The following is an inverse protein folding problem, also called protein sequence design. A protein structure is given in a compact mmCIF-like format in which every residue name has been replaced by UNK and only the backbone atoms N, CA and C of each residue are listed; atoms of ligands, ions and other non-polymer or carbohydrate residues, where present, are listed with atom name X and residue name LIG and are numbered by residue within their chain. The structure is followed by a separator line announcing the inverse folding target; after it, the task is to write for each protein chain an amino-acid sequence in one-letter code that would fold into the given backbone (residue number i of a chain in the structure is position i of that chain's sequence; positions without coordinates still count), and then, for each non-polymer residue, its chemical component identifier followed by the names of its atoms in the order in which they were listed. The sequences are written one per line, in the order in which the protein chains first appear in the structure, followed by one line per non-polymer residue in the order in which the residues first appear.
data_IF_152904060224
#
_entry.id   IF_152904060224
#
_cell.length_a   1.000
_cell.length_b   1.000
_cell.length_c   1.000
_cell.angle_alpha   90.00
_cell.angle_beta   90.00
_cell.angle_gamma   90.00
#
_symmetry.space_group_name_H-M   'P 1'
#
loop_
_entity.id
_entity.type
_entity.pdbx_description
1 polymer ?
#
# COMPACT_ATOMS: atom_id res chain seq x y z
N UNK A 1 -9.51 -25.31 -0.25
CA UNK A 1 -8.93 -24.33 -1.28
C UNK A 1 -7.74 -23.33 -1.58
N UNK A 2 -7.43 -23.70 -2.84
CA UNK A 2 -6.07 -22.88 -2.99
C UNK A 2 -5.81 -21.69 -2.90
N UNK A 3 -5.36 -20.57 -1.64
CA UNK A 3 -5.34 -18.99 -1.75
C UNK A 3 -4.53 -18.87 -2.48
N UNK A 4 -4.28 -19.07 -3.84
CA UNK A 4 -3.38 -18.01 -5.01
C UNK A 4 -3.58 -16.67 -5.38
N UNK A 5 -3.75 -16.10 -4.18
CA UNK A 5 -4.03 -14.48 -3.83
C UNK A 5 -2.18 -14.10 -4.71
N UNK A 6 -2.31 -14.04 -6.15
CA UNK A 6 -1.02 -13.66 -7.10
C UNK A 6 -0.60 -12.04 -6.53
N UNK A 7 -1.33 -11.12 -6.23
CA UNK A 7 -0.89 -9.60 -5.51
C UNK A 7 -0.97 -9.58 -4.11
N UNK A 8 0.08 -9.12 -3.78
CA UNK A 8 0.22 -8.02 -2.45
C UNK A 8 -0.73 -6.84 -3.13
N UNK A 9 -1.18 -6.13 -1.57
CA UNK A 9 -1.79 -5.12 -1.40
C UNK A 9 -0.75 -3.80 -2.08
N UNK A 10 -1.52 -2.91 -2.29
CA UNK A 10 -0.35 -2.02 -3.24
C UNK A 10 0.77 -1.99 -3.76
N UNK A 11 0.36 -3.34 -5.01
CA UNK A 11 1.47 -3.87 -5.59
C UNK A 11 0.75 -3.96 -6.72
N UNK A 12 1.21 -4.29 -8.05
CA UNK A 12 0.90 -4.18 -9.49
C UNK A 12 -0.71 -2.97 -9.84
N UNK A 13 0.05 -1.80 -10.06
CA UNK A 13 -0.88 -0.73 -10.30
C UNK A 13 -0.73 -0.86 -12.02
N UNK A 14 -2.03 -0.87 -12.48
CA UNK A 14 -2.57 -0.86 -13.66
C UNK A 14 -2.12 0.29 -14.39
N UNK A 15 -1.50 1.61 -13.93
CA UNK A 15 -1.55 2.65 -14.51
C UNK A 15 0.14 2.24 -15.04
N UNK A 16 -0.11 2.07 -16.36
CA UNK A 16 1.85 2.43 -16.77
C UNK A 16 2.73 3.65 -17.42
N UNK A 17 3.37 3.99 -16.95
CA UNK A 17 4.41 4.64 -17.21
C UNK A 17 4.80 4.31 -18.40
N UNK A 18 5.11 5.87 -18.84
CA UNK A 18 6.16 5.51 -20.38
C UNK A 18 6.18 4.06 -20.86
N UNK A 19 5.48 3.86 -22.10
CA UNK A 19 6.17 2.55 -22.90
C UNK A 19 6.57 3.57 -24.09
N UNK A 20 7.26 2.84 -24.81
CA UNK A 20 8.41 3.25 -26.35
C UNK A 20 6.90 3.10 -27.50
N UNK A 21 5.82 2.66 -26.89
CA UNK A 21 4.76 2.63 -27.48
C UNK A 21 4.19 3.84 -28.00
N UNK A 22 3.63 4.04 -29.79
CA UNK A 22 2.90 5.07 -30.09
C UNK A 22 1.29 5.51 -29.96
N UNK A 23 1.29 4.85 -28.25
CA UNK A 23 0.16 5.58 -27.47
C UNK A 23 0.41 5.77 -26.42
N UNK A 24 1.77 6.27 -26.04
CA UNK A 24 2.03 6.78 -24.43
C UNK A 24 2.13 8.00 -24.02
N UNK A 25 1.20 8.48 -23.25
CA UNK A 25 0.90 9.91 -22.81
C UNK A 25 2.44 10.29 -22.34
N UNK A 26 3.36 11.17 -22.43
CA UNK A 26 4.33 12.18 -21.85
C UNK A 26 4.10 12.56 -20.85
N UNK A 27 4.92 12.41 -19.66
CA UNK A 27 4.84 12.48 -18.23
C UNK A 27 4.69 14.72 -18.67
N UNK A 28 5.60 14.89 -19.50
CA UNK A 28 5.57 16.45 -19.52
C UNK A 28 4.18 16.85 -20.49
N UNK A 29 3.67 16.46 -21.87
CA UNK A 29 2.86 16.51 -22.38
C UNK A 29 1.53 16.49 -21.26
N UNK A 30 1.27 15.42 -20.97
CA UNK A 30 0.45 15.12 -19.71
C UNK A 30 0.18 16.89 -18.82
N UNK A 31 1.43 17.20 -17.98
CA UNK A 31 1.58 18.40 -17.26
C UNK A 31 1.06 19.79 -18.00
N UNK A 32 1.67 19.69 -19.48
CA UNK A 32 1.18 21.16 -20.13
C UNK A 32 -0.09 20.97 -20.32
N UNK A 33 -0.64 19.89 -20.56
CA UNK A 33 -2.57 19.63 -20.66
C UNK A 33 -3.05 20.18 -19.59
N UNK A 34 -2.51 19.56 -18.34
CA UNK A 34 -3.13 19.51 -17.14
C UNK A 34 -2.95 21.24 -16.60
N UNK A 35 -1.85 21.49 -17.14
CA UNK A 35 -2.05 23.54 -16.86
C UNK A 35 -2.65 24.23 -17.63
N UNK A 36 -2.87 23.74 -18.37
CA UNK A 36 -4.23 24.57 -19.72
C UNK A 36 -5.51 24.32 -19.11
N UNK A 37 -6.11 22.93 -18.60
CA UNK A 37 -6.84 22.78 -18.04
C UNK A 37 -7.58 23.29 -16.69
N UNK A 38 -6.42 23.98 -15.93
CA UNK A 38 -6.47 24.50 -14.73
C UNK A 38 -6.31 26.26 -14.95
N UNK A 39 -5.93 26.19 -15.86
CA UNK A 39 -6.09 27.81 -15.89
C UNK A 39 -7.10 28.35 -16.51
N UNK A 40 -7.80 27.38 -18.01
CA UNK A 40 -8.95 27.36 -18.34
C UNK A 40 -10.19 27.48 -17.49
N UNK A 41 -10.40 27.03 -16.28
CA UNK A 41 -11.07 26.60 -15.16
C UNK A 41 -11.23 28.04 -14.40
N UNK A 42 -10.35 28.85 -14.38
CA UNK A 42 -10.12 30.20 -13.26
C UNK A 42 -10.77 31.29 -14.42
N UNK A 43 -11.23 31.00 -15.76
CA UNK A 43 -11.35 32.05 -16.65
C UNK A 43 -12.45 32.07 -17.47
N UNK A 44 -13.49 31.12 -17.52
CA UNK A 44 -14.03 31.07 -18.63
C UNK A 44 -15.69 30.06 -18.42
N UNK A 45 -16.74 30.65 -18.19
CA UNK A 45 -17.38 30.52 -19.04
C UNK A 45 -17.95 31.52 -20.21
N UNK A 46 -17.74 30.73 -20.99
CA UNK A 46 -17.57 31.55 -23.14
C UNK A 46 -16.09 31.35 -23.18
N UNK A 47 -16.04 30.51 -24.27
CA UNK A 47 -14.91 30.63 -25.50
C UNK A 47 -14.87 29.27 -25.64
N UNK A 48 -15.45 29.06 -27.42
CA UNK A 48 -15.24 27.63 -28.27
C UNK A 48 -13.68 28.31 -28.37
N UNK A 49 -12.67 27.49 -28.16
CA UNK A 49 -12.02 27.33 -28.75
C UNK A 49 -11.88 25.48 -28.96
N UNK A 50 -10.98 25.27 -30.69
CA UNK A 50 -10.95 24.24 -31.16
C UNK A 50 -9.72 23.77 -30.57
N UNK A 51 -8.81 23.72 -29.71
CA UNK A 51 -7.61 23.18 -29.58
C UNK A 51 -7.52 21.63 -29.01
N UNK A 52 -7.02 20.53 -29.43
CA UNK A 52 -6.46 19.58 -29.01
C UNK A 52 -6.49 19.15 -27.64
N UNK A 53 -7.20 18.62 -26.40
CA UNK A 53 -6.32 18.14 -25.30
C UNK A 53 -6.63 16.63 -25.91
N UNK A 54 -5.76 15.74 -26.43
CA UNK A 54 -5.85 14.51 -26.39
C UNK A 54 -6.10 13.42 -25.28
N UNK A 55 -5.64 14.11 -24.14
CA UNK A 55 -5.62 13.35 -22.72
C UNK A 55 -6.57 13.57 -22.01
N UNK A 56 -8.13 12.86 -21.57
CA UNK A 56 -8.54 13.05 -20.11
C UNK A 56 -7.87 12.82 -18.99
N UNK A 57 -7.67 14.19 -18.57
CA UNK A 57 -7.07 14.51 -17.10
C UNK A 57 -7.82 13.87 -16.32
N UNK A 58 -7.70 12.81 -14.97
CA UNK A 58 -8.31 11.97 -13.83
C UNK A 58 -7.53 12.73 -12.96
N UNK A 59 -7.84 13.66 -11.83
CA UNK A 59 -7.28 13.80 -10.71
C UNK A 59 -7.84 12.99 -9.55
N UNK A 60 -6.92 12.32 -8.41
CA UNK A 60 -7.11 12.00 -7.57
C UNK A 60 -6.60 12.95 -5.95
N UNK A 61 -7.85 13.70 -5.35
CA UNK A 61 -7.45 14.30 -4.01
C UNK A 61 -7.07 13.44 -3.16
N UNK A 62 -6.19 14.14 -2.13
CA UNK A 62 -5.65 13.16 -0.90
C UNK A 62 -5.79 15.13 0.24
N UNK A 63 -6.12 14.33 1.28
CA UNK A 63 -6.40 14.75 2.52
C UNK A 63 -5.73 14.66 3.61
N UNK A 64 -4.53 15.14 4.16
CA UNK A 64 -3.22 14.57 4.93
C UNK A 64 -3.01 12.83 5.15
N UNK A 65 -2.73 13.01 3.65
CA UNK A 65 -2.52 11.65 3.14
C UNK A 65 -3.73 10.09 2.92
N UNK A 66 -4.60 10.89 2.67
CA UNK A 66 -5.86 10.20 3.00
C UNK A 66 -6.76 10.35 1.55
N UNK A 67 -6.61 9.22 0.62
CA UNK A 67 -7.48 9.45 -0.52
C UNK A 67 -9.09 9.76 -0.74
N UNK A 68 -9.40 10.36 -1.86
CA UNK A 68 -11.29 10.30 -1.81
C UNK A 68 -11.44 8.86 -2.44
N UNK A 69 -12.09 8.09 -1.86
CA UNK A 69 -12.56 7.06 -2.13
C UNK A 69 -14.51 7.37 -2.15
N UNK A 70 -15.04 6.49 -2.79
CA UNK A 70 -16.54 6.15 -2.94
C UNK A 70 -17.02 4.80 -2.67
N UNK A 71 -18.25 4.54 -2.49
CA UNK A 71 -18.54 3.30 -1.88
C UNK A 71 -19.89 3.53 -2.51
N UNK A 72 -20.39 2.46 -2.89
CA UNK A 72 -21.58 2.01 -3.65
C UNK A 72 -22.03 0.60 -2.48
N UNK A 73 -23.64 0.65 -2.60
CA UNK A 73 -24.23 -0.66 -2.04
C UNK A 73 -23.97 -1.88 -2.92
N UNK A 74 -23.95 -2.48 -2.36
CA UNK A 74 -23.89 -4.09 -2.78
C UNK A 74 -25.67 -3.87 -3.63
N UNK A 75 -25.53 -4.69 -4.99
CA UNK A 75 -26.94 -4.63 -5.38
C UNK A 75 -27.70 -5.99 -4.35
N UNK A 76 -29.67 -6.15 -4.48
CA UNK A 76 -29.71 -7.21 -3.76
C UNK A 76 -29.36 -8.46 -4.09
N UNK A 77 -29.32 -9.66 -3.56
CA UNK A 77 -29.04 -10.59 -4.33
C UNK A 77 -30.17 -11.04 -4.74
N UNK A 78 -29.74 -11.92 -6.34
CA UNK A 78 -30.65 -12.59 -7.35
C UNK A 78 -31.55 -13.82 -6.17
N UNK A 79 -33.06 -13.81 -6.27
CA UNK A 79 -34.51 -14.41 -5.14
C UNK A 79 -33.82 -15.64 -5.04
N UNK A 80 -33.08 -16.28 -6.56
CA UNK A 80 -32.29 -17.61 -5.76
C UNK A 80 -31.51 -17.48 -4.99
N UNK A 81 -31.17 -16.78 -4.13
CA UNK A 81 -29.82 -16.72 -3.31
C UNK A 81 -30.65 -15.78 -1.97
N UNK A 82 -31.73 -16.03 -2.04
CA UNK A 82 -32.12 -14.96 -0.36
C UNK A 82 -31.84 -15.43 0.53
N UNK A 83 -31.19 -16.59 0.95
CA UNK A 83 -30.70 -17.28 2.63
C UNK A 83 -29.08 -16.46 2.73
N UNK A 84 -28.32 -16.41 1.54
CA UNK A 84 -26.98 -15.84 1.86
C UNK A 84 -27.01 -13.94 2.25
N UNK A 85 -25.86 -13.83 3.34
CA UNK A 85 -26.25 -12.32 3.19
C UNK A 85 -25.90 -11.85 1.85
N UNK A 86 -26.03 -10.45 1.74
CA UNK A 86 -25.42 -9.91 0.64
C UNK A 86 -23.97 -9.11 0.33
N UNK A 87 -23.50 -8.98 -0.29
CA UNK A 87 -22.40 -8.92 -0.68
C UNK A 87 -21.29 -7.66 -0.21
N UNK A 88 -20.28 -7.56 0.53
CA UNK A 88 -20.47 -6.05 1.35
C UNK A 88 -20.07 -5.16 0.57
N UNK A 89 -20.23 -3.29 0.79
CA UNK A 89 -20.55 -2.80 -0.02
C UNK A 89 -18.95 -2.29 -0.93
N UNK A 90 -18.71 -2.06 -2.55
CA UNK A 90 -17.57 -2.06 -2.72
C UNK A 90 -17.37 -0.73 -2.79
N UNK A 91 -15.88 -0.18 -2.50
CA UNK A 91 -15.32 1.16 -2.76
C UNK A 91 -14.14 1.32 -4.12
N UNK A 92 -14.33 2.24 -4.46
CA UNK A 92 -13.51 2.40 -5.53
C UNK A 92 -12.63 3.80 -5.54
N UNK A 93 -11.69 4.47 -5.87
CA UNK A 93 -11.18 5.61 -5.54
C UNK A 93 -11.99 6.94 -6.10
N UNK A 94 -12.41 7.54 -6.07
CA UNK A 94 -12.98 8.76 -7.10
C UNK A 94 -12.34 9.91 -6.73
N UNK A 95 -12.46 9.86 -8.74
CA UNK A 95 -11.51 10.31 -9.65
C UNK A 95 -12.59 12.11 -9.69
N UNK A 96 -11.69 13.24 -10.32
CA UNK A 96 -11.87 14.48 -10.08
C UNK A 96 -11.75 14.68 -11.61
N UNK A 97 -12.48 15.33 -12.35
CA UNK A 97 -12.23 16.15 -13.29
C UNK A 97 -11.06 17.30 -12.70
N UNK A 98 -10.23 17.97 -13.57
CA UNK A 98 -9.68 19.58 -13.19
C UNK A 98 -10.01 20.71 -12.33
N UNK A 99 -11.52 20.92 -13.15
CA UNK A 99 -12.98 21.89 -12.96
C UNK A 99 -12.93 21.49 -11.70
N UNK A 100 -13.16 20.39 -11.15
CA UNK A 100 -13.84 20.23 -9.17
C UNK A 100 -12.01 20.57 -8.33
N UNK A 101 -11.25 21.07 -8.76
CA UNK A 101 -10.39 21.16 -8.02
C UNK A 101 -8.91 22.43 -8.72
N UNK A 102 -10.21 23.75 -8.65
CA UNK A 102 -9.79 25.00 -9.01
C UNK A 102 -8.71 24.93 -8.33
N UNK A 103 -7.73 26.50 -8.88
CA UNK A 103 -6.84 27.08 -7.53
C UNK A 103 -5.77 26.26 -7.16
N UNK A 104 -5.32 24.68 -7.34
CA UNK A 104 -4.21 24.10 -7.31
C UNK A 104 -3.05 24.73 -8.04
N UNK A 105 -1.96 25.06 -7.60
CA UNK A 105 -1.02 24.97 -8.42
C UNK A 105 -0.28 24.14 -9.48
N UNK A 106 -0.03 24.10 -10.27
CA UNK A 106 0.29 22.33 -11.02
C UNK A 106 1.27 21.91 -10.77
N UNK A 107 2.20 22.11 -9.88
CA UNK A 107 3.27 22.40 -9.60
C UNK A 107 3.02 21.40 -8.34
N UNK A 108 1.91 20.91 -7.71
CA UNK A 108 1.33 20.45 -6.78
C UNK A 108 0.83 19.17 -7.32
N UNK A 109 0.59 18.73 -8.19
CA UNK A 109 0.22 17.44 -8.76
C UNK A 109 1.41 16.45 -8.88
N UNK A 110 0.92 15.34 -8.68
CA UNK A 110 1.99 14.21 -9.45
C UNK A 110 1.16 13.24 -10.52
N UNK A 111 2.13 13.33 -11.33
CA UNK A 111 1.78 11.83 -11.91
C UNK A 111 2.16 10.79 -11.85
N UNK A 112 0.40 10.10 -11.77
CA UNK A 112 0.65 8.20 -11.32
C UNK A 112 0.94 7.65 -12.79
N UNK A 113 0.41 7.94 -14.35
CA UNK A 113 0.56 7.05 -15.25
C UNK A 113 -0.32 7.34 -16.17
N UNK A 114 -0.80 6.49 -17.10
CA UNK A 114 -1.65 6.56 -18.16
C UNK A 114 -2.51 5.47 -18.19
N UNK A 115 -3.80 5.58 -18.66
CA UNK A 115 -4.38 4.00 -19.11
C UNK A 115 -5.20 4.11 -20.51
N UNK A 116 -5.21 3.39 -21.32
CA UNK A 116 -5.70 3.43 -22.16
C UNK A 116 -7.33 2.55 -21.86
N UNK A 117 -8.96 3.33 -22.69
CA UNK A 117 -10.06 2.67 -21.82
C UNK A 117 -10.86 1.54 -23.18
N UNK A 118 -9.48 1.22 -23.99
CA UNK A 118 -9.62 0.19 -24.96
C UNK A 118 -8.89 0.45 -26.57
N UNK A 119 -8.97 -1.03 -27.00
CA UNK A 119 -8.14 -0.61 -28.45
C UNK A 119 -8.61 0.70 -29.22
N UNK A 120 -7.99 1.37 -29.39
CA UNK A 120 -8.34 2.85 -30.16
C UNK A 120 -9.17 3.93 -28.98
N UNK A 121 -9.32 3.78 -28.12
CA UNK A 121 -9.73 4.67 -27.25
C UNK A 121 -8.36 5.98 -26.81
N UNK A 122 -7.92 7.27 -26.29
CA UNK A 122 -6.97 8.18 -26.22
C UNK A 122 -7.11 7.60 -24.42
N UNK A 123 -5.53 7.60 -23.84
CA UNK A 123 -5.41 7.06 -22.98
C UNK A 123 -5.49 8.43 -22.05
N UNK A 124 -6.32 8.04 -21.05
CA UNK A 124 -6.45 9.27 -19.91
C UNK A 124 -4.92 9.32 -18.96
N UNK A 125 -4.60 10.23 -18.45
CA UNK A 125 -3.59 11.03 -17.45
C UNK A 125 -4.20 11.09 -16.13
N UNK A 126 -3.75 10.33 -15.21
CA UNK A 126 -3.60 10.33 -13.82
C UNK A 126 -3.31 10.85 -12.89
N UNK A 127 -3.44 11.54 -12.20
CA UNK A 127 -2.58 12.72 -10.96
C UNK A 127 -3.11 12.34 -9.86
N UNK A 128 -2.61 12.65 -8.86
CA UNK A 128 -2.86 12.94 -7.64
C UNK A 128 -2.54 14.23 -7.20
N UNK A 129 -3.11 14.89 -5.93
CA UNK A 129 -2.53 16.06 -5.42
C UNK A 129 -3.13 16.16 -3.73
N UNK A 130 -2.38 17.13 -3.40
CA UNK A 130 -2.57 17.27 -1.77
C UNK A 130 -4.09 18.49 -1.67
N UNK A 131 -4.71 18.62 -1.26
CA UNK A 131 -5.98 19.77 -0.85
C UNK A 131 -6.11 19.58 1.04
N UNK A 132 -5.15 19.41 1.42
CA UNK A 132 -5.37 19.39 2.80
C UNK A 132 -5.45 20.64 3.48
N UNK A 133 -4.87 22.28 2.43
CA UNK A 133 -4.54 23.54 2.91
C UNK A 133 -6.05 24.16 2.69
N UNK A 134 -6.89 23.58 2.61
CA UNK A 134 -8.12 23.90 1.94
C UNK A 134 -9.96 23.95 2.75
N UNK A 135 -10.51 24.67 3.03
CA UNK A 135 -11.38 24.92 3.44
C UNK A 135 -12.40 23.80 2.18
N UNK A 136 -13.20 23.36 2.84
CA UNK A 136 -13.91 22.56 1.77
C UNK A 136 -14.95 20.73 2.21
N UNK A 137 -15.86 21.28 2.60
CA UNK A 137 -17.00 19.78 3.74
C UNK A 137 -16.73 18.80 2.30
N UNK A 138 -17.10 17.66 2.55
CA UNK A 138 -16.45 16.26 1.81
C UNK A 138 -17.21 16.76 0.22
N UNK A 139 -16.80 15.87 -0.63
CA UNK A 139 -16.77 16.38 -2.37
C UNK A 139 -18.54 15.84 -2.55
N UNK A 140 -19.41 15.86 -1.52
CA UNK A 140 -20.67 16.22 -2.15
C UNK A 140 -22.09 14.72 -2.89
N UNK A 141 -20.81 13.57 -3.08
CA UNK A 141 -21.33 12.65 -3.88
C UNK A 141 -21.23 11.51 -3.57
N UNK A 142 -21.51 11.30 -2.34
CA UNK A 142 -20.68 9.66 -1.66
C UNK A 142 -19.97 9.44 -1.84
N UNK A 143 -18.78 10.40 -1.75
CA UNK A 143 -17.44 9.94 -1.54
C UNK A 143 -16.55 10.87 -0.28
N UNK A 144 -15.65 10.10 0.26
CA UNK A 144 -15.22 11.04 1.25
C UNK A 144 -13.38 10.29 1.03
N UNK A 145 -12.59 11.40 2.32
CA UNK A 145 -11.58 11.05 2.19
C UNK A 145 -11.34 9.90 3.43
N UNK A 146 -10.86 9.21 2.97
CA UNK A 146 -10.39 7.54 3.73
C UNK A 146 -8.85 7.04 4.00
N UNK A 147 -8.75 6.46 5.49
CA UNK A 147 -7.59 6.02 5.55
C UNK A 147 -7.12 4.74 4.92
N UNK A 148 -5.68 5.06 4.14
CA UNK A 148 -5.77 3.96 3.13
C UNK A 148 -5.53 2.67 4.29
N UNK A 149 -5.10 2.69 5.21
CA UNK A 149 -5.06 1.09 5.85
C UNK A 149 -6.40 0.69 5.99
N UNK A 150 -7.61 1.34 6.12
CA UNK A 150 -8.95 1.17 5.93
C UNK A 150 -9.25 0.67 4.94
N UNK A 151 -8.96 1.47 3.99
CA UNK A 151 -9.08 0.69 2.56
C UNK A 151 -9.05 -0.69 2.18
N UNK A 152 -6.98 -0.72 2.77
CA UNK A 152 -6.77 -2.04 2.55
C UNK A 152 -7.32 -2.69 3.13
N UNK A 153 -8.02 -2.87 4.27
CA UNK A 153 -8.72 -3.64 4.71
C UNK A 153 -9.84 -4.07 4.49
N UNK A 154 -10.41 -2.78 3.91
CA UNK A 154 -12.02 -3.13 3.20
C UNK A 154 -11.94 -3.69 1.83
N UNK A 155 -10.69 -3.95 1.84
CA UNK A 155 -10.86 -4.44 -0.01
C UNK A 155 -11.06 -5.76 -0.05
N UNK A 156 -12.20 -6.35 -1.33
CA UNK A 156 -12.46 -7.95 -1.15
C UNK A 156 -10.63 -7.97 -2.44
N UNK A 157 -9.54 -8.90 -1.87
CA UNK A 157 -8.64 -9.05 -2.24
C UNK A 157 -8.87 -10.00 -3.63
N UNK A 158 -10.20 -10.60 -3.74
CA UNK A 158 -10.45 -11.21 -4.67
C UNK A 158 -10.46 -10.61 -6.39
N UNK A 159 -11.03 -9.06 -5.64
CA UNK A 159 -11.38 -8.04 -6.69
C UNK A 159 -9.99 -7.37 -7.16
N UNK A 160 -9.68 -7.61 -8.75
CA UNK A 160 -8.63 -7.09 -9.43
C UNK A 160 -8.62 -5.42 -9.35
N UNK A 161 -9.12 -5.38 -9.75
CA UNK A 161 -9.52 -3.78 -9.66
C UNK A 161 -9.27 -2.88 -8.60
N UNK A 162 -10.13 -3.71 -7.63
CA UNK A 162 -10.07 -3.17 -6.21
C UNK A 162 -8.55 -2.79 -5.81
N UNK A 163 -8.15 -3.90 -5.83
CA UNK A 163 -6.28 -4.33 -5.54
C UNK A 163 -5.76 -3.52 -6.54
N UNK A 164 -5.87 -3.22 -7.87
CA UNK A 164 -5.51 -1.76 -8.48
C UNK A 164 -5.66 -0.63 -8.10
N UNK A 165 -6.94 -0.41 -7.47
CA UNK A 165 -6.61 0.83 -7.16
C UNK A 165 -6.48 1.17 -5.90
N UNK A 166 -6.08 0.55 -4.64
CA UNK A 166 -5.01 0.35 -3.74
C UNK A 166 -3.66 0.92 -4.29
N UNK A 167 -3.20 -0.13 -5.19
CA UNK A 167 -2.03 0.14 -5.72
C UNK A 167 -1.52 1.82 -6.08
N UNK A 168 -2.81 1.76 -7.14
CA UNK A 168 -2.95 3.62 -7.03
C UNK A 168 -2.84 4.50 -5.80
N UNK A 169 -3.65 4.39 -5.24
CA UNK A 169 -4.09 5.08 -3.88
C UNK A 169 -2.54 4.93 -3.08
N UNK A 170 -2.03 3.71 -2.59
CA UNK A 170 -0.86 3.71 -2.65
C UNK A 170 0.73 4.45 -2.70
N UNK A 171 0.71 4.00 -4.12
CA UNK A 171 1.65 5.40 -5.04
C UNK A 171 1.88 6.31 -5.05
N UNK A 172 0.44 7.32 -4.86
CA UNK A 172 -0.12 8.70 -4.93
C UNK A 172 -0.14 8.80 -3.76
N UNK A 173 -0.31 8.25 -2.43
CA UNK A 173 0.17 8.34 -1.04
C UNK A 173 2.06 8.82 -0.81
N UNK A 174 2.80 7.91 -1.43
CA UNK A 174 3.98 7.62 -1.46
C UNK A 174 4.68 9.00 -2.04
N UNK A 175 4.55 9.31 -3.06
CA UNK A 175 4.54 10.34 -4.10
C UNK A 175 4.51 11.77 -3.22
N UNK A 176 3.04 11.65 -2.41
CA UNK A 176 2.72 13.26 -1.91
C UNK A 176 3.53 13.32 -0.35
N UNK A 177 3.59 12.17 -0.05
CA UNK A 177 4.11 12.74 1.83
C UNK A 177 5.64 12.63 0.97
N UNK A 178 6.09 11.87 -0.08
CA UNK A 178 7.68 12.39 0.11
C UNK A 178 7.83 13.74 -0.33
N UNK A 179 7.09 14.39 -1.22
CA UNK A 179 6.95 15.75 -1.80
C UNK A 179 6.80 16.69 -0.10
N UNK A 180 5.51 16.10 0.33
CA UNK A 180 5.44 16.79 1.97
C UNK A 180 6.55 17.03 2.70
N UNK A 181 7.43 16.19 2.44
CA UNK A 181 8.71 15.98 3.56
C UNK A 181 9.83 16.63 3.20
N UNK A 182 10.07 16.44 1.39
CA UNK A 182 11.67 16.90 0.86
C UNK A 182 11.43 17.97 0.39
N UNK A 183 11.40 19.23 1.31
CA UNK A 183 10.78 20.70 0.40
C UNK A 183 12.21 21.88 0.84
N UNK A 184 13.48 21.34 1.23
CA UNK A 184 14.42 21.35 1.23
C UNK A 184 15.98 20.27 0.22
N UNK A 185 16.73 21.22 -0.39
CA UNK A 185 17.73 20.09 -0.81
C UNK A 185 18.92 19.52 0.36
N UNK A 186 18.99 18.56 0.49
CA UNK A 186 19.85 18.12 1.36
C UNK A 186 21.42 18.26 1.52
N UNK A 187 21.98 18.76 -0.04
CA UNK A 187 23.16 19.42 -0.19
C UNK A 187 23.61 20.95 0.20
N UNK A 188 22.52 22.13 -0.08
CA UNK A 188 22.78 23.37 0.03
C UNK A 188 21.80 24.26 0.71
N UNK A 189 20.49 23.44 1.36
CA UNK A 189 19.37 23.69 1.84
C UNK A 189 19.07 24.67 1.47
N UNK A 190 18.91 24.94 -0.26
CA UNK A 190 17.83 25.56 -0.77
C UNK A 190 16.81 25.14 -1.54
N UNK A 191 15.95 25.53 -1.95
CA UNK A 191 14.54 24.87 -2.23
C UNK A 191 14.42 24.03 -3.03
N UNK A 192 13.53 23.02 -2.86
CA UNK A 192 13.32 21.51 -3.85
C UNK A 192 12.10 21.88 -4.53
N UNK A 193 12.16 22.25 -6.02
CA UNK A 193 11.25 22.41 -6.57
C UNK A 193 10.75 21.01 -7.50
N UNK A 194 9.68 20.63 -7.80
CA UNK A 194 8.89 19.37 -8.29
C UNK A 194 9.73 19.41 -9.90
N UNK A 195 10.01 18.58 -10.78
CA UNK A 195 10.31 18.42 -11.66
C UNK A 195 9.75 16.72 -12.52
N UNK A 196 9.53 16.82 -14.09
CA UNK A 196 9.02 16.30 -14.53
C UNK A 196 7.85 15.28 -14.24
N UNK A 197 6.82 16.37 -13.93
CA UNK A 197 5.57 15.91 -13.69
C UNK A 197 5.35 15.65 -12.16
N UNK A 198 6.32 15.84 -11.18
CA UNK A 198 6.24 15.62 -9.92
C UNK A 198 7.02 14.46 -9.29
N UNK A 199 7.86 13.72 -10.43
CA UNK A 199 8.00 12.39 -10.40
C UNK A 199 9.06 12.74 -9.54
N UNK A 200 10.08 13.60 -9.37
CA UNK A 200 11.29 13.99 -8.96
C UNK A 200 11.48 15.46 -8.54
N UNK A 201 12.68 16.17 -7.41
CA UNK A 201 12.32 17.15 -7.48
C UNK A 201 13.99 17.33 -8.04
N UNK A 202 14.16 19.35 -7.86
CA UNK A 202 15.73 19.64 -8.90
C UNK A 202 15.70 20.54 -7.66
N UNK A 203 16.76 20.96 -7.38
CA UNK A 203 17.26 22.08 -6.29
C UNK A 203 17.55 22.63 -7.09
N UNK A 204 16.95 24.93 -6.50
CA UNK A 204 16.15 25.57 -7.34
C UNK A 204 17.81 26.79 -7.21
N UNK A 205 18.79 25.65 -6.64
CA UNK A 205 20.00 27.05 -6.58
C UNK A 205 21.13 26.54 -7.83
N UNK A 206 21.01 27.09 -9.03
CA UNK A 206 21.69 26.89 -10.13
C UNK A 206 23.00 26.30 -10.16
N UNK A 207 23.82 26.68 -9.21
CA UNK A 207 25.15 26.24 -8.90
C UNK A 207 24.94 24.96 -8.37
N UNK A 208 24.25 24.64 -7.63
CA UNK A 208 23.87 22.81 -6.87
C UNK A 208 23.36 22.38 -7.53
N UNK A 209 22.12 22.42 -8.54
CA UNK A 209 21.08 21.69 -9.38
C UNK A 209 21.01 19.99 -9.15
N UNK A 210 21.33 19.68 -8.06
CA UNK A 210 20.69 18.17 -7.70
C UNK A 210 19.71 17.72 -8.08
N UNK A 211 19.40 16.62 -8.54
CA UNK A 211 18.37 15.89 -8.90
C UNK A 211 17.94 15.28 -7.33
N UNK A 212 16.61 15.37 -6.97
CA UNK A 212 16.70 14.57 -5.89
C UNK A 212 15.07 13.32 -6.18
N UNK A 213 15.83 12.42 -5.79
CA UNK A 213 14.13 11.24 -6.04
C UNK A 213 13.62 10.43 -4.72
N UNK A 214 12.40 10.28 -4.87
CA UNK A 214 11.58 9.28 -3.83
C UNK A 214 12.02 8.41 -3.21
N UNK A 215 11.78 8.46 -1.77
CA UNK A 215 12.82 7.68 -1.02
C UNK A 215 11.83 6.49 -0.75
N UNK A 216 12.84 5.54 -0.53
CA UNK A 216 12.37 3.79 -0.10
C UNK A 216 13.14 3.74 0.44
N UNK A 217 12.31 3.52 1.37
CA UNK A 217 12.92 2.63 3.00
C UNK A 217 12.73 1.09 3.03
N UNK A 218 14.14 0.53 2.86
CA UNK A 218 14.03 -1.27 2.51
C UNK A 218 13.75 -1.95 4.22
N UNK A 219 13.18 -3.12 3.84
CA UNK A 219 12.97 -3.35 5.62
C UNK A 219 12.86 -5.31 4.85
N UNK A 220 13.96 -6.14 5.43
CA UNK A 220 13.46 -7.07 5.58
C UNK A 220 12.51 -7.67 6.33
N UNK A 221 11.63 -8.68 6.17
CA UNK A 221 11.19 -9.24 6.65
C UNK A 221 11.10 -11.05 6.38
N UNK A 222 10.89 -11.54 7.78
CA UNK A 222 11.10 -12.65 7.71
C UNK A 222 10.56 -13.71 8.73
N UNK A 223 9.69 -15.57 7.67
CA UNK A 223 9.21 -16.31 8.51
C UNK A 223 11.03 -17.32 9.26
N UNK A 224 10.90 -17.50 10.08
CA UNK A 224 12.22 -18.00 10.37
C UNK A 224 11.64 -19.39 10.39
N UNK A 225 12.26 -20.44 9.84
CA UNK A 225 12.03 -21.92 10.34
C UNK A 225 12.56 -22.94 10.83
N UNK A 226 12.39 -23.71 11.81
CA UNK A 226 13.27 -25.00 12.32
C UNK A 226 12.61 -25.95 11.82
N UNK A 227 13.18 -26.55 10.42
CA UNK A 227 12.56 -28.08 9.75
C UNK A 227 13.20 -28.94 10.12
N UNK A 228 13.39 -29.10 11.71
CA UNK A 228 13.39 -30.62 12.26
C UNK A 228 12.09 -30.70 12.76
N UNK A 229 11.78 -29.87 13.71
CA UNK A 229 10.52 -29.56 14.24
C UNK A 229 9.30 -28.86 13.62
N UNK A 230 9.31 -28.77 12.47
CA UNK A 230 8.50 -28.86 11.57
C UNK A 230 7.43 -27.12 12.20
N UNK A 231 7.98 -25.92 13.10
CA UNK A 231 7.67 -25.20 13.43
C UNK A 231 8.14 -23.79 12.77
N UNK A 232 7.78 -22.71 13.04
CA UNK A 232 8.57 -21.09 12.67
C UNK A 232 8.25 -20.30 13.92
N UNK A 233 8.97 -19.33 13.86
CA UNK A 233 9.23 -18.14 14.52
C UNK A 233 8.12 -17.41 14.85
N UNK A 234 7.41 -17.09 15.13
CA UNK A 234 6.73 -15.81 15.09
C UNK A 234 6.89 -14.80 16.11
N UNK A 235 6.59 -13.54 16.19
CA UNK A 235 6.50 -12.82 17.38
C UNK A 235 5.75 -11.57 17.60
N UNK A 236 5.50 -10.98 18.55
CA UNK A 236 4.56 -9.97 18.92
C UNK A 236 5.14 -8.77 19.03
N UNK A 237 4.62 -7.70 19.40
CA UNK A 237 5.05 -6.31 19.58
C UNK A 237 4.00 -5.53 20.85
N UNK A 238 4.31 -4.85 21.62
CA UNK A 238 3.17 -4.70 22.40
C UNK A 238 2.46 -3.61 21.32
N UNK A 239 2.62 -2.79 20.53
CA UNK A 239 1.97 -2.02 20.12
C UNK A 239 0.89 -2.74 18.61
N UNK A 240 0.81 -4.36 18.77
CA UNK A 240 0.07 -5.14 18.21
C UNK A 240 -1.20 -5.08 18.85
N UNK A 241 -2.40 -5.39 17.81
CA UNK A 241 -3.51 -6.25 18.48
C UNK A 241 -3.13 -7.03 19.22
N UNK A 242 -3.98 -7.78 20.79
CA UNK A 242 -3.66 -8.56 21.71
C UNK A 242 -3.62 -9.62 20.69
N UNK A 243 -2.67 -10.93 21.00
CA UNK A 243 -2.68 -11.78 20.40
C UNK A 243 -1.98 -11.73 18.89
N UNK A 244 -1.74 -10.52 18.20
CA UNK A 244 -1.22 -11.17 16.55
C UNK A 244 -0.17 -11.63 16.40
N UNK A 245 0.17 -12.83 16.07
CA UNK A 245 1.58 -12.93 16.19
C UNK A 245 1.75 -12.88 14.37
N UNK A 246 3.28 -12.30 14.06
CA UNK A 246 3.84 -12.08 12.62
C UNK A 246 5.43 -12.39 12.69
N UNK A 247 5.78 -12.16 11.33
CA UNK A 247 7.35 -12.73 11.12
C UNK A 247 7.78 -11.10 11.87
N UNK A 248 9.00 -11.43 11.90
CA UNK A 248 10.22 -10.57 12.25
C UNK A 248 10.27 -9.68 11.38
N UNK A 249 10.58 -8.38 11.28
CA UNK A 249 10.99 -7.62 10.24
C UNK A 249 11.63 -6.57 11.05
N UNK A 250 13.08 -5.92 10.00
CA UNK A 250 13.65 -4.62 10.80
C UNK A 250 13.99 -4.03 9.54
N UNK A 251 14.67 -2.89 9.57
CA UNK A 251 15.62 -1.70 8.53
C UNK A 251 17.00 -2.58 8.08
N UNK A 252 17.55 -2.32 6.42
CA UNK A 252 18.04 -2.51 5.92
C UNK A 252 19.30 -1.92 6.58
N UNK A 253 20.61 -1.94 7.06
CA UNK A 253 21.64 -0.67 7.14
C UNK A 253 22.26 -0.40 5.65
N UNK A 254 23.05 0.88 6.41
CA UNK A 254 24.11 1.10 4.75
C UNK A 254 25.20 0.16 4.77
N UNK A 255 25.37 -0.53 3.32
CA UNK A 255 26.54 -1.59 3.71
C UNK A 255 26.29 -2.80 4.11
N UNK A 256 24.94 -3.22 4.63
CA UNK A 256 24.50 -4.53 4.63
C UNK A 256 23.74 -5.15 3.46
N UNK A 257 23.99 -6.61 3.11
CA UNK A 257 23.34 -7.01 1.78
C UNK A 257 21.68 -7.44 2.92
N UNK A 258 20.88 -7.81 1.89
CA UNK A 258 19.31 -8.15 2.34
C UNK A 258 19.64 -9.47 3.43
N UNK A 259 20.03 -10.34 2.82
CA UNK A 259 20.71 -11.89 3.86
C UNK A 259 21.26 -11.47 4.99
N UNK A 260 22.32 -10.32 4.82
CA UNK A 260 22.68 -9.68 6.50
C UNK A 260 21.42 -9.50 7.05
N UNK A 261 20.69 -8.81 6.68
CA UNK A 261 20.02 -7.58 7.57
C UNK A 261 18.61 -8.99 7.94
N UNK A 262 18.78 -9.68 7.23
CA UNK A 262 17.63 -10.43 7.78
C UNK A 262 18.46 -11.89 9.02
N UNK A 263 19.67 -11.84 9.05
CA UNK A 263 20.68 -12.50 9.89
C UNK A 263 20.58 -11.83 11.35
N UNK A 264 21.04 -10.60 10.83
CA UNK A 264 21.22 -9.17 12.32
C UNK A 264 19.85 -9.30 12.71
N UNK A 265 19.09 -8.86 12.18
CA UNK A 265 17.64 -8.31 12.57
C UNK A 265 17.00 -9.85 13.85
N UNK A 266 17.05 -11.08 12.86
CA UNK A 266 16.81 -12.35 13.78
C UNK A 266 17.07 -12.33 14.89
N UNK A 267 18.96 -12.52 14.78
CA UNK A 267 19.53 -12.58 15.95
C UNK A 267 19.41 -10.85 17.19
N UNK A 268 19.29 -10.13 16.69
CA UNK A 268 19.23 -9.02 17.51
C UNK A 268 17.69 -9.07 18.43
N UNK A 269 16.98 -9.50 17.84
CA UNK A 269 15.04 -9.38 17.99
C UNK A 269 14.74 -10.54 19.22
N UNK A 270 15.35 -11.96 18.71
CA UNK A 270 15.45 -13.36 19.48
C UNK A 270 16.47 -13.98 19.64
N UNK A 271 17.80 -13.74 19.71
CA UNK A 271 19.15 -14.19 19.83
C UNK A 271 19.40 -15.49 18.78
N UNK A 272 18.70 -16.17 17.95
CA UNK A 272 18.25 -16.91 17.13
C UNK A 272 19.28 -16.73 15.96
N UNK A 273 20.12 -17.54 15.61
CA UNK A 273 21.59 -17.91 14.01
C UNK A 273 20.44 -18.64 13.38
N UNK A 274 20.78 -17.59 11.90
CA UNK A 274 20.02 -18.08 10.90
C UNK A 274 20.92 -18.89 10.03
N UNK A 275 21.11 -19.55 9.11
CA UNK A 275 21.81 -19.78 8.25
C UNK A 275 21.41 -19.51 6.55
N UNK A 276 20.74 -20.28 5.63
CA UNK A 276 20.09 -20.09 4.37
C UNK A 276 18.93 -19.33 4.43
N UNK A 277 19.00 -17.84 3.23
CA UNK A 277 18.02 -17.19 3.65
C UNK A 277 17.73 -16.90 2.14
N UNK A 278 16.56 -17.60 1.67
CA UNK A 278 15.86 -17.43 0.23
C UNK A 278 14.77 -16.42 -0.27
N UNK A 279 14.94 -15.39 -1.13
CA UNK A 279 13.88 -14.30 -1.07
C UNK A 279 12.40 -15.29 -1.32
N UNK A 280 11.39 -14.74 -0.76
CA UNK A 280 10.02 -15.17 -1.54
C UNK A 280 9.53 -13.82 -2.44
N UNK A 281 9.23 -12.60 -1.67
CA UNK A 281 8.76 -11.63 -2.93
C UNK A 281 8.91 -10.47 -1.78
N UNK A 282 8.27 -8.92 -2.56
CA UNK A 282 8.60 -7.78 -2.35
C UNK A 282 7.08 -6.75 -1.99
N UNK A 283 7.20 -6.31 -1.15
CA UNK A 283 5.52 -5.53 -1.04
C UNK A 283 5.50 -4.19 -0.83
N UNK A 284 5.24 -2.85 -1.92
CA UNK A 284 5.09 -1.79 -1.11
C UNK A 284 4.13 -1.52 -0.24
N UNK A 285 4.85 -0.75 1.21
CA UNK A 285 3.91 -0.15 2.01
C UNK A 285 4.10 0.94 2.57
N UNK A 286 3.32 2.02 1.70
CA UNK A 286 2.87 3.01 1.94
C UNK A 286 2.06 3.09 3.37
N UNK A 287 2.28 2.66 4.09
CA UNK A 287 1.27 2.53 5.51
C UNK A 287 1.56 2.68 6.40
N UNK A 288 3.06 3.26 6.41
CA UNK A 288 3.87 3.56 7.31
C UNK A 288 3.66 4.64 8.14
N UNK A 289 5.00 5.25 9.17
CA UNK A 289 4.60 6.53 10.40
C UNK A 289 4.48 7.43 8.42
N UNK A 290 4.15 9.14 9.06
CA UNK A 290 3.22 9.39 8.19
C UNK A 290 5.16 10.48 7.65
N UNK A 291 6.11 10.43 8.48
CA UNK A 291 7.66 10.52 8.39
C UNK A 291 8.57 9.67 7.22
N UNK A 292 7.64 8.73 6.79
CA UNK A 292 8.10 8.25 5.80
C UNK A 292 7.48 7.39 4.72
N UNK A 293 7.74 7.52 3.66
CA UNK A 293 6.76 7.93 2.43
C UNK A 293 6.21 6.46 1.88
N UNK A 294 7.27 5.66 1.90
CA UNK A 294 7.03 4.35 1.18
C UNK A 294 8.44 3.67 1.82
N UNK A 295 7.66 2.10 2.46
CA UNK A 295 8.88 1.22 2.99
C UNK A 295 8.53 0.33 1.97
N UNK A 296 9.82 -0.82 1.23
CA UNK A 296 9.53 -2.04 0.69
C UNK A 296 10.02 -3.18 1.67
N UNK A 297 8.73 -3.36 1.33
CA UNK A 297 8.75 -4.89 2.66
C UNK A 297 9.57 -6.03 1.55
N UNK A 298 10.42 -6.67 2.06
CA UNK A 298 11.25 -7.84 1.32
C UNK A 298 11.02 -8.52 1.98
N UNK A 299 10.36 -9.72 1.25
CA UNK A 299 10.03 -11.14 2.00
C UNK A 299 10.92 -12.41 1.92
N UNK A 300 11.45 -12.84 3.08
CA UNK A 300 12.18 -14.08 3.46
C UNK A 300 11.56 -15.00 4.22
N UNK A 301 12.00 -16.78 3.87
CA UNK A 301 12.34 -17.56 4.52
C UNK A 301 14.02 -17.38 5.07
N UNK A 302 14.07 -17.59 6.26
CA UNK A 302 15.05 -18.06 6.82
C UNK A 302 15.42 -19.37 7.52
N UNK A 303 16.50 -20.21 7.79
CA UNK A 303 16.38 -21.64 8.41
C UNK A 303 17.03 -21.23 9.83
N UNK A 304 16.64 -21.79 11.10
CA UNK A 304 17.48 -21.74 12.36
C UNK A 304 18.49 -22.70 12.56
N UNK A 305 19.70 -22.14 12.80
CA UNK A 305 20.73 -22.91 13.48
C UNK A 305 20.21 -23.39 15.00
N UNK A 306 20.08 -22.04 15.58
CA UNK A 306 19.82 -22.31 17.34
C UNK A 306 18.51 -22.28 17.19
N UNK A 307 17.77 -22.97 18.80
CA UNK A 307 16.67 -23.15 18.85
C UNK A 307 16.11 -22.31 20.19
N UNK A 308 17.36 -21.63 20.80
CA UNK A 308 16.48 -21.39 22.01
C UNK A 308 16.62 -19.71 22.13
N UNK A 309 15.13 -19.12 22.26
CA UNK A 309 14.82 -17.79 22.20
C UNK A 309 15.14 -16.66 23.26
N UNK A 310 16.07 -15.62 22.59
CA UNK A 310 16.36 -15.11 23.74
C UNK A 310 15.46 -13.85 23.59
N UNK A 311 14.25 -13.34 23.76
CA UNK A 311 14.26 -12.25 22.99
C UNK A 311 14.59 -10.43 23.71
N UNK A 312 14.28 -9.58 22.69
CA UNK A 312 14.57 -7.80 22.89
C UNK A 312 13.53 -7.45 23.44
N UNK A 313 13.43 -7.77 24.71
CA UNK A 313 11.80 -6.69 25.45
C UNK A 313 12.00 -5.63 25.18
N UNK A 314 12.93 -4.78 24.67
CA UNK A 314 12.46 -2.87 24.20
C UNK A 314 11.81 -3.51 22.91
N UNK A 315 11.97 -4.39 22.15
CA UNK A 315 11.49 -4.12 20.95
C UNK A 315 10.27 -5.10 20.86
N UNK A 316 10.26 -6.32 21.04
CA UNK A 316 9.42 -7.61 21.34
C UNK A 316 8.60 -8.02 22.31
N UNK A 317 7.96 -7.91 22.46
CA UNK A 317 6.84 -8.76 23.81
C UNK A 317 7.19 -10.08 23.99
N UNK A 318 6.83 -10.64 22.74
CA UNK A 318 6.96 -11.62 22.61
C UNK A 318 7.78 -12.60 21.29
N UNK A 319 8.35 -14.03 21.46
CA UNK A 319 8.63 -14.19 20.34
C UNK A 319 8.62 -15.99 20.85
N UNK A 320 8.08 -16.65 19.93
CA UNK A 320 7.44 -18.09 19.90
C UNK A 320 7.86 -19.19 19.19
N UNK A 321 8.21 -20.56 19.19
CA UNK A 321 8.42 -21.16 18.29
C UNK A 321 6.96 -21.99 18.06
N UNK A 322 5.79 -21.92 16.85
CA UNK A 322 4.58 -22.30 16.64
C UNK A 322 4.75 -23.53 15.57
N UNK A 323 3.74 -24.69 15.89
CA UNK A 323 3.79 -25.62 15.03
C UNK A 323 3.18 -25.09 13.93
N UNK A 324 2.98 -25.98 12.76
CA UNK A 324 2.71 -25.90 11.63
C UNK A 324 1.29 -25.97 11.48
N UNK A 325 0.51 -27.12 12.40
CA UNK A 325 -0.50 -27.04 13.00
C UNK A 325 -1.54 -25.83 13.57
N UNK A 326 -0.96 -25.73 14.28
CA UNK A 326 -1.23 -24.22 14.84
C UNK A 326 -1.32 -22.65 14.10
N UNK A 327 -0.39 -22.77 13.73
CA UNK A 327 -0.40 -21.30 12.71
C UNK A 327 -1.47 -21.93 11.33
N UNK A 328 -1.59 -23.34 10.79
CA UNK A 328 -2.48 -23.44 9.90
C UNK A 328 -4.17 -23.41 10.48
N UNK A 329 -4.39 -23.58 11.95
CA UNK A 329 -5.42 -23.04 12.47
C UNK A 329 -5.77 -21.46 12.99
N UNK A 330 -4.67 -21.11 12.54
CA UNK A 330 -4.89 -19.38 12.71
C UNK A 330 -4.85 -18.80 11.63
N UNK A 331 -4.55 -19.18 10.32
CA UNK A 331 -5.48 -19.03 9.19
C UNK A 331 -6.45 -19.17 8.61
N UNK A 332 -7.35 -18.25 9.78
CA UNK A 332 -9.23 -18.39 9.51
C UNK A 332 -9.71 -17.10 8.48
N UNK A 333 -10.02 -17.93 7.55
CA UNK A 333 -10.36 -17.35 6.32
C UNK A 333 -11.89 -16.40 6.83
N UNK A 334 -12.77 -17.09 7.55
CA UNK A 334 -13.84 -16.58 7.78
C UNK A 334 -13.80 -15.47 8.73
N UNK A 335 -12.39 -15.59 9.44
CA UNK A 335 -12.27 -14.22 10.35
C UNK A 335 -11.86 -12.72 9.08
N UNK A 336 -11.14 -13.34 8.44
CA UNK A 336 -10.58 -12.01 7.51
C UNK A 336 -11.58 -11.56 6.73
N UNK A 337 -12.49 -12.58 5.96
CA UNK A 337 -13.68 -11.95 5.58
C UNK A 337 -14.94 -11.10 6.18
N UNK A 338 -15.03 -11.67 7.92
CA UNK A 338 -15.49 -10.96 8.83
C UNK A 338 -15.34 -9.32 9.10
N UNK A 339 -13.45 -9.47 9.46
CA UNK A 339 -13.00 -8.10 9.32
C UNK A 339 -13.10 -6.97 7.80
N UNK A 340 -13.17 -7.81 7.01
CA UNK A 340 -13.10 -7.16 5.24
C UNK A 340 -14.62 -6.37 5.51
N UNK A 341 -15.52 -7.60 5.22
CA UNK A 341 -16.73 -7.30 5.54
C UNK A 341 -17.03 -5.59 6.66
N UNK A 342 -17.16 -5.65 7.93
CA UNK A 342 -17.21 -4.66 8.58
C UNK A 342 -16.50 -3.33 8.26
N UNK A 343 -14.72 -3.29 7.81
CA UNK A 343 -14.39 -2.47 6.86
C UNK A 343 -15.37 -2.08 6.00
N UNK A 344 -15.45 -2.54 4.87
CA UNK A 344 -15.84 -1.92 3.82
C UNK A 344 -17.23 -1.46 3.94
N UNK A 345 -18.24 -2.19 5.03
CA UNK A 345 -19.32 -1.46 5.79
C UNK A 345 -19.24 -0.10 6.31
N UNK A 346 -18.14 0.20 7.14
CA UNK A 346 -17.41 1.09 7.60
C UNK A 346 -17.17 2.23 6.57
N UNK A 347 -16.40 1.62 5.57
CA UNK A 347 -16.09 2.73 4.18
C UNK A 347 -17.58 3.42 3.74
N UNK A 348 -18.34 2.39 3.43
CA UNK A 348 -19.47 2.94 2.95
C UNK A 348 -20.66 4.33 3.84
N UNK A 349 -19.98 3.99 5.14
CA UNK A 349 -20.69 4.71 6.32
C UNK A 349 -20.08 5.97 6.34
N UNK A 350 -18.75 6.00 6.26
CA UNK A 350 -17.81 7.44 5.94
C UNK A 350 -18.68 8.18 4.68
N UNK A 351 -18.38 7.25 3.45
CA UNK A 351 -18.84 7.58 2.33
C UNK A 351 -20.14 8.23 2.54
N UNK A 352 -21.05 7.87 3.06
CA UNK A 352 -22.47 8.24 2.77
C UNK A 352 -22.50 9.87 4.28
N UNK A 353 -21.75 9.79 4.75
CA UNK A 353 -21.49 11.00 5.99
C UNK A 353 -22.16 10.71 7.00
N UNK A 354 -22.46 9.14 7.30
CA UNK A 354 -23.16 9.16 8.82
C UNK A 354 -22.04 8.92 10.23
N UNK A 355 -21.03 8.15 9.61
CA UNK A 355 -19.76 8.00 10.61
C UNK A 355 -19.26 9.09 10.17
N UNK A 356 -18.70 9.81 11.90
CA UNK A 356 -17.63 11.29 11.84
C UNK A 356 -16.32 10.31 11.47
N UNK A 357 -15.23 11.31 11.08
CA UNK A 357 -14.19 10.80 10.60
C UNK A 357 -13.06 11.07 11.09
N UNK A 358 -13.28 9.84 12.01
CA UNK A 358 -11.98 9.65 13.04
C UNK A 358 -10.95 8.21 13.00
N UNK A 359 -10.29 8.31 13.48
CA UNK A 359 -8.67 7.58 12.95
C UNK A 359 -9.01 6.03 13.87
N UNK A 360 -8.79 5.44 12.61
CA UNK A 360 -9.06 3.70 13.05
C UNK A 360 -8.26 2.88 13.38
N UNK A 361 -7.23 3.28 14.12
CA UNK A 361 -6.38 2.79 14.93
C UNK A 361 -6.63 1.31 16.05
N UNK A 362 -8.02 1.91 16.33
CA UNK A 362 -8.17 0.87 17.75
C UNK A 362 -9.93 -0.20 17.18
N UNK A 363 -9.85 -0.60 15.91
CA UNK A 363 -11.55 -1.44 15.97
C UNK A 363 -10.71 -2.77 14.86
N UNK A 364 -8.92 -3.16 15.26
CA UNK A 364 -9.12 -4.42 14.81
C UNK A 364 -9.29 -5.29 15.77
N UNK A 365 -10.24 -5.01 17.08
CA UNK A 365 -10.93 -5.88 17.48
C UNK A 365 -11.85 -6.63 17.50
N UNK A 366 -11.72 -8.00 16.79
CA UNK A 366 -12.09 -9.11 16.45
C UNK A 366 -13.15 -9.54 17.94
N UNK A 367 -13.89 -9.12 18.28
CA UNK A 367 -15.09 -10.19 19.13
C UNK A 367 -15.56 -11.22 17.84
N UNK A 368 -15.07 -12.18 18.78
CA UNK A 368 -14.79 -13.25 18.52
C UNK A 368 -15.65 -14.04 19.94
N UNK A 369 -16.90 -14.78 19.40
CA UNK A 369 -17.56 -15.65 21.06
C UNK A 369 -16.55 -16.84 21.88
N UNK A 370 -15.89 -17.01 21.24
CA UNK A 370 -14.36 -17.85 21.51
C UNK A 370 -13.08 -17.03 21.26
N UNK A 371 -12.30 -16.45 21.68
CA UNK A 371 -11.00 -15.97 21.02
C UNK A 371 -10.20 -17.13 20.32
N UNK A 372 -9.83 -17.05 19.38
CA UNK A 372 -8.64 -18.05 19.00
C UNK A 372 -7.33 -17.44 19.77
N UNK A 373 -7.07 -18.93 19.94
CA UNK A 373 -5.38 -18.29 20.65
C UNK A 373 -4.43 -17.63 20.26
N UNK A 374 -4.07 -17.46 19.03
CA UNK A 374 -3.69 -16.94 17.87
C UNK A 374 -4.03 -16.01 16.75
N UNK A 375 -3.71 -15.04 15.88
CA UNK A 375 -4.19 -14.83 15.02
C UNK A 375 -3.42 -14.06 14.03
N UNK A 376 -3.00 -13.97 12.70
CA UNK A 376 -1.95 -13.58 12.10
C UNK A 376 -2.18 -12.08 10.84
N UNK A 377 -1.80 -11.62 10.54
CA UNK A 377 -1.58 -10.75 9.64
C UNK A 377 -2.54 -11.34 8.76
N UNK A 378 -3.14 -10.03 8.08
CA UNK A 378 -4.66 -10.73 7.18
C UNK A 378 -3.76 -10.59 5.60
N UNK A 379 -4.67 -11.36 4.47
CA UNK A 379 -4.19 -12.02 3.21
C UNK A 379 -3.79 -11.17 2.50
N UNK A 380 -3.82 -9.22 2.78
CA UNK A 380 -3.33 -8.52 2.25
C UNK A 380 -1.29 -7.91 2.57
N UNK A 381 -0.97 -8.66 3.30
CA UNK A 381 -0.03 -8.32 4.12
C UNK A 381 1.09 -9.41 3.90
N UNK A 382 2.37 -9.12 3.33
CA UNK A 382 3.21 -9.86 2.87
C UNK A 382 3.80 -10.92 3.57
N UNK A 383 3.32 -10.77 5.42
CA UNK A 383 3.72 -11.43 6.58
C UNK A 383 2.60 -12.74 6.49
N UNK A 384 1.59 -12.88 6.35
CA UNK A 384 0.52 -13.54 5.38
C UNK A 384 0.87 -14.67 4.37
N UNK A 385 1.40 -14.12 3.41
CA UNK A 385 2.23 -15.03 2.02
C UNK A 385 3.07 -15.57 2.40
N UNK A 386 3.90 -15.06 3.40
CA UNK A 386 4.88 -15.99 4.17
C UNK A 386 4.61 -17.22 4.61
N UNK A 387 3.68 -16.39 5.40
CA UNK A 387 3.10 -17.97 6.52
C UNK A 387 1.92 -18.84 6.18
N UNK A 388 1.44 -18.77 4.80
CA UNK A 388 0.32 -19.27 3.99
C UNK A 388 1.85 -20.00 3.26
N UNK A 389 2.51 -19.61 2.40
CA UNK A 389 3.52 -20.07 1.18
C UNK A 389 4.03 -21.14 2.15
N UNK A 390 4.44 -21.07 3.48
CA UNK A 390 5.34 -22.06 4.23
C UNK A 390 4.22 -23.29 4.88
N UNK A 391 2.78 -22.96 5.11
CA UNK A 391 2.10 -23.98 5.53
C UNK A 391 1.39 -24.77 4.67
N UNK A 392 1.22 -24.22 3.30
CA UNK A 392 0.35 -24.93 2.37
C UNK A 392 1.21 -25.63 1.35
N UNK A 393 2.17 -24.71 0.85
CA UNK A 393 3.27 -25.20 0.19
C UNK A 393 4.68 -26.10 0.37
N UNK A 394 4.95 -25.57 1.56
CA UNK A 394 6.07 -25.93 1.91
C UNK A 394 7.21 -24.74 1.87
N UNK A 395 8.23 -24.76 2.20
CA UNK A 395 9.44 -23.79 2.83
C UNK A 395 10.08 -24.15 1.20
N UNK A 396 10.47 -23.17 -0.27
CA UNK A 396 11.33 -23.69 -1.27
C UNK A 396 12.29 -24.51 -0.59
N UNK A 397 13.07 -25.78 -1.41
CA UNK A 397 14.09 -26.73 -0.86
C UNK A 397 15.21 -26.00 -1.92
N UNK A 398 16.23 -25.23 -0.74
CA UNK A 398 17.21 -25.04 -1.54
C UNK A 398 18.00 -25.88 -3.11
N UNK A 399 18.62 -25.50 -3.76
CA UNK A 399 19.10 -25.89 -4.92
C UNK A 399 20.84 -26.71 -4.36
N UNK A 400 20.84 -27.46 -4.04
CA UNK A 400 22.08 -28.04 -3.36
C UNK A 400 23.55 -27.55 -3.43
N UNK A 401 23.61 -26.34 -4.16
CA UNK A 401 24.81 -25.98 -4.64
C UNK A 401 25.20 -24.83 -3.62
N UNK A 402 24.03 -24.12 -2.88
CA UNK A 402 24.74 -22.95 -1.94
C UNK A 402 24.70 -23.46 -0.13
N UNK A 403 24.80 -24.42 0.28
CA UNK A 403 25.20 -24.89 1.32
C UNK A 403 26.41 -24.73 1.95
N UNK A 404 27.34 -23.68 1.55
CA UNK A 404 28.65 -23.62 1.44
C UNK A 404 28.81 -22.07 2.04
N UNK A 405 27.85 -21.23 1.98
CA UNK A 405 28.24 -19.90 2.09
C UNK A 405 27.34 -19.17 3.79
#
# INVERSE_FOLDING_TARGET
MSIHLRAHAFAASPLRGLSASTTAVSPSAAADALRSLLDAGAGAADAAHPHPHPHLSKILPFRRGRPLARSHDSPPPPAAAAAAPPPPPAWRLAWLPPARVPDVPSDAFVFLGAHGEEEGKEAAAYWAVDVSERDGEGAGDGSAFVDLRTLMVATDWRDKDAMGDLAIAGHARALLEWHSTAKFCGACGSRAVPAEAGRRKQCSNESCKKRIYPRVDPVVIMLVIDKENDRALLSRQSRFVPRMWSCLAGFIEPGESLEEAVRRETWEETGIQVGEVIYHSSQPWPVGPSTMPCQLMVGFFAYAKSLEIHVDKKELEDAQWHSREDVKKALTFAEYEKAQRTNALKVNQICKGVEKRQSISADLKIESEEPAPMFVPGPYAIAHHLISSWVFEGAPKAPSSFSNL
#
